data_IF_027378494386
#
_entry.id   IF_027378494386
#
_cell.length_a   1.000
_cell.length_b   1.000
_cell.length_c   1.000
_cell.angle_alpha   90.00
_cell.angle_beta   90.00
_cell.angle_gamma   90.00
#
_symmetry.space_group_name_H-M   'P 1'
#
loop_
_entity.id
_entity.type
_entity.pdbx_description
1 polymer ?
#
# COMPACT_ATOMS: atom_id res chain seq x y z
N UNK A 1 -15.31 -25.05 -25.45
CA UNK A 1 -16.53 -24.88 -24.55
C UNK A 1 -16.26 -23.90 -24.36
N UNK A 2 -17.00 -22.38 -24.37
CA UNK A 2 -16.76 -21.22 -24.11
C UNK A 2 -17.56 -20.97 -22.67
N UNK A 3 -16.58 -20.05 -21.80
CA UNK A 3 -17.21 -19.73 -20.92
C UNK A 3 -18.48 -19.12 -20.57
N UNK A 4 -18.90 -17.94 -21.36
CA UNK A 4 -19.45 -17.17 -21.95
C UNK A 4 -19.77 -16.27 -21.46
N UNK A 5 -18.42 -15.82 -20.63
CA UNK A 5 -18.10 -14.25 -20.36
C UNK A 5 -17.39 -13.93 -21.91
N UNK A 6 -17.52 -12.33 -21.77
CA UNK A 6 -17.54 -11.53 -23.17
C UNK A 6 -16.00 -11.38 -22.93
N UNK A 7 -15.32 -11.91 -24.44
CA UNK A 7 -13.70 -11.82 -24.23
C UNK A 7 -13.08 -10.60 -24.41
N UNK A 8 -11.84 -10.65 -23.51
CA UNK A 8 -11.52 -9.62 -23.22
C UNK A 8 -11.01 -8.39 -24.59
N UNK A 9 -10.64 -8.89 -25.74
CA UNK A 9 -10.43 -8.18 -26.62
C UNK A 9 -11.23 -7.49 -26.86
N UNK A 10 -12.62 -7.82 -26.89
CA UNK A 10 -14.19 -7.18 -27.00
C UNK A 10 -14.63 -6.23 -26.16
N UNK A 11 -13.94 -6.30 -25.21
CA UNK A 11 -14.00 -5.05 -23.63
C UNK A 11 -13.03 -3.98 -24.56
N UNK A 12 -11.57 -4.07 -24.39
CA UNK A 12 -10.85 -3.32 -24.56
C UNK A 12 -10.73 -2.88 -25.94
N UNK A 13 -11.71 -3.10 -26.64
CA UNK A 13 -11.95 -2.08 -28.36
C UNK A 13 -13.26 -1.60 -28.01
N UNK A 14 -14.46 -1.47 -27.00
CA UNK A 14 -15.42 -0.83 -26.57
C UNK A 14 -14.98 0.64 -26.16
N UNK A 15 -15.52 1.24 -26.68
CA UNK A 15 -15.57 2.93 -26.60
C UNK A 15 -16.23 3.13 -24.84
N UNK A 16 -17.54 2.34 -24.51
CA UNK A 16 -17.86 2.75 -23.23
C UNK A 16 -17.34 1.74 -22.50
N UNK A 17 -16.10 1.06 -22.57
CA UNK A 17 -14.95 0.20 -21.28
C UNK A 17 -14.18 1.94 -21.01
N UNK A 18 -13.37 2.25 -21.85
CA UNK A 18 -12.92 3.60 -21.85
C UNK A 18 -13.53 4.86 -21.34
N UNK A 19 -14.63 5.50 -21.82
CA UNK A 19 -15.30 6.20 -21.12
C UNK A 19 -15.40 6.54 -19.34
N UNK A 20 -15.72 5.21 -19.22
CA UNK A 20 -15.50 4.80 -17.76
C UNK A 20 -14.25 4.77 -16.90
N UNK A 21 -13.46 4.02 -18.07
CA UNK A 21 -11.96 3.72 -16.86
C UNK A 21 -11.15 4.67 -17.64
N UNK A 22 -11.40 5.58 -18.04
CA UNK A 22 -11.02 7.08 -18.32
C UNK A 22 -10.55 7.78 -17.16
N UNK A 23 -11.42 8.08 -15.80
CA UNK A 23 -11.72 8.56 -14.90
C UNK A 23 -11.33 7.70 -13.92
N UNK A 24 -11.50 6.27 -13.83
CA UNK A 24 -11.82 5.04 -12.76
C UNK A 24 -10.38 4.68 -12.14
N UNK A 25 -9.47 4.47 -13.54
CA UNK A 25 -7.81 3.97 -13.67
C UNK A 25 -6.93 5.87 -12.98
N UNK A 26 -7.51 7.17 -13.54
CA UNK A 26 -6.38 7.96 -13.07
C UNK A 26 -6.59 8.12 -11.56
N UNK A 27 -7.86 7.92 -11.36
CA UNK A 27 -8.67 8.56 -10.22
C UNK A 27 -7.89 6.95 -8.88
N UNK A 28 -8.19 6.20 -8.96
CA UNK A 28 -6.99 5.05 -8.37
C UNK A 28 -6.10 4.91 -8.53
N UNK A 29 -5.05 5.79 -9.52
CA UNK A 29 -3.75 5.64 -9.20
C UNK A 29 -3.33 6.86 -8.35
N UNK A 30 -3.96 8.51 -8.56
CA UNK A 30 -3.31 9.07 -7.57
C UNK A 30 -4.10 8.80 -6.12
N UNK A 31 -5.05 8.20 -6.03
CA UNK A 31 -5.47 8.12 -4.63
C UNK A 31 -4.08 6.92 -4.27
N UNK A 32 -3.54 5.72 -4.58
CA UNK A 32 -2.11 5.47 -4.44
C UNK A 32 -1.19 6.68 -3.97
N UNK A 33 -0.92 7.03 -5.34
CA UNK A 33 0.01 8.05 -5.02
C UNK A 33 0.17 8.61 -3.68
N UNK A 34 -1.55 9.46 -3.56
CA UNK A 34 -1.68 10.54 -2.39
C UNK A 34 -1.21 9.32 -1.15
N UNK A 35 -1.60 8.31 -1.43
CA UNK A 35 -2.18 6.75 -0.03
C UNK A 35 -0.46 7.09 0.39
N UNK A 36 0.54 6.86 -0.30
CA UNK A 36 2.16 7.06 -0.01
C UNK A 36 2.56 8.62 0.37
N UNK A 37 2.40 9.57 -0.63
CA UNK A 37 2.66 10.98 -0.33
C UNK A 37 2.36 11.52 1.02
N UNK A 38 0.96 11.20 1.42
CA UNK A 38 0.59 11.76 2.62
C UNK A 38 1.36 11.02 4.00
N UNK A 39 2.13 10.13 3.75
CA UNK A 39 2.74 8.96 4.53
C UNK A 39 1.84 8.16 5.87
N UNK A 40 0.40 8.51 5.07
CA UNK A 40 -0.56 7.48 5.37
C UNK A 40 -0.26 5.93 5.59
N UNK A 41 0.37 5.07 5.02
CA UNK A 41 1.05 4.07 4.03
C UNK A 41 1.66 3.63 5.85
N UNK A 42 2.69 4.35 5.80
CA UNK A 42 3.82 4.17 7.37
C UNK A 42 3.21 4.22 8.60
N UNK A 43 2.07 4.93 8.83
CA UNK A 43 1.21 4.77 10.06
C UNK A 43 0.13 3.53 9.76
N UNK A 44 -0.59 3.25 8.70
CA UNK A 44 -1.39 2.21 8.83
C UNK A 44 -0.90 1.04 9.18
N UNK A 45 0.60 0.82 8.20
CA UNK A 45 1.12 -0.72 8.36
C UNK A 45 2.21 -0.87 9.53
N UNK A 46 2.46 0.17 10.27
CA UNK A 46 3.58 0.82 11.34
C UNK A 46 4.68 0.45 10.67
N UNK A 47 5.05 0.71 9.08
CA UNK A 47 6.53 0.70 9.09
C UNK A 47 7.38 1.82 8.65
N UNK A 48 8.40 2.12 9.66
CA UNK A 48 9.19 2.87 9.64
C UNK A 48 9.61 3.59 8.18
N UNK A 49 9.69 5.31 8.40
CA UNK A 49 9.99 5.54 7.07
C UNK A 49 11.57 5.54 7.29
N UNK A 50 12.26 5.95 6.00
CA UNK A 50 13.65 5.50 5.97
C UNK A 50 14.10 6.97 7.50
N UNK A 51 14.10 7.65 7.85
CA UNK A 51 14.37 8.43 8.81
C UNK A 51 14.24 7.67 10.16
N UNK A 52 13.09 6.47 10.32
CA UNK A 52 12.82 6.34 11.64
C UNK A 52 13.50 4.74 12.13
N UNK A 53 13.99 4.03 11.30
CA UNK A 53 14.90 2.92 11.71
C UNK A 53 15.64 2.69 12.84
N UNK A 54 16.31 4.43 12.78
CA UNK A 54 17.38 4.30 14.41
C UNK A 54 17.22 5.71 14.88
N UNK A 55 17.06 5.75 15.77
CA UNK A 55 16.49 7.28 16.66
C UNK A 55 18.33 7.64 17.10
N UNK A 56 18.66 8.89 17.10
CA UNK A 56 19.62 9.52 18.05
C UNK A 56 20.90 8.74 18.52
N UNK A 57 21.73 8.39 17.09
CA UNK A 57 22.95 7.78 16.92
C UNK A 57 22.58 6.02 17.21
N UNK A 58 21.59 5.62 17.88
CA UNK A 58 21.71 3.95 17.87
C UNK A 58 21.61 3.51 16.79
N UNK A 59 22.81 2.60 16.82
CA UNK A 59 23.17 2.10 15.25
C UNK A 59 22.72 0.61 15.72
N UNK A 60 21.92 0.28 16.95
CA UNK A 60 21.52 -0.93 16.97
C UNK A 60 19.81 -1.39 16.45
N UNK A 61 19.63 -2.42 15.32
CA UNK A 61 18.50 -3.47 15.59
C UNK A 61 17.43 -3.27 16.42
N UNK A 62 16.33 -2.76 16.14
CA UNK A 62 15.14 -2.77 17.15
C UNK A 62 14.89 -4.85 16.79
N UNK A 63 15.04 -5.43 17.78
CA UNK A 63 14.31 -6.63 18.02
C UNK A 63 13.54 -6.78 19.14
N UNK A 64 12.41 -7.73 18.80
CA UNK A 64 11.69 -8.17 19.46
C UNK A 64 11.92 -9.41 20.51
N UNK A 65 11.83 -9.33 21.76
CA UNK A 65 12.91 -10.43 22.48
C UNK A 65 11.86 -11.83 23.03
N UNK A 66 10.47 -10.84 23.75
CA UNK A 66 9.51 -11.43 24.51
C UNK A 66 8.56 -11.58 23.37
N UNK A 67 8.18 -12.79 23.23
CA UNK A 67 6.90 -13.25 22.84
C UNK A 67 5.95 -12.56 23.43
N UNK A 68 5.59 -13.03 24.63
CA UNK A 68 4.46 -12.13 25.60
C UNK A 68 4.72 -11.15 25.70
N UNK A 69 5.24 -10.04 25.76
CA UNK A 69 5.33 -8.30 25.68
C UNK A 69 5.81 -7.63 24.49
N UNK A 70 5.50 -8.53 23.26
CA UNK A 70 5.83 -7.85 22.07
C UNK A 70 5.09 -6.43 21.76
N UNK A 71 3.63 -6.14 22.37
CA UNK A 71 3.13 -4.71 22.03
C UNK A 71 3.81 -3.73 22.70
N UNK A 72 4.20 -4.42 24.13
CA UNK A 72 5.28 -3.13 24.62
C UNK A 72 6.52 -2.84 24.37
N UNK A 73 6.86 -3.51 23.78
CA UNK A 73 8.45 -3.76 23.13
C UNK A 73 7.98 -2.91 22.37
N UNK A 74 7.23 -2.85 21.02
CA UNK A 74 6.82 -2.59 20.25
C UNK A 74 6.93 -0.74 20.30
N UNK A 75 5.96 -0.60 21.33
CA UNK A 75 5.82 0.90 21.46
C UNK A 75 6.72 1.95 22.21
N UNK A 76 8.04 0.61 23.13
CA UNK A 76 8.90 1.29 23.57
C UNK A 76 10.17 1.66 22.89
N UNK A 77 10.03 1.01 21.40
CA UNK A 77 10.88 1.13 20.59
C UNK A 77 11.01 2.19 19.47
#
# INVERSE_FOLDING_TARGET
>A
MSTGERPFIDILQDRRYWVIHLITIPSLFLAGVIFVLSGFVYKLFGVPNFNQYFYNDNTQISLINDRFSVLNEIEDL
#
